data_IF_030341513123
#
_entry.id   IF_030341513123
#
_cell.length_a   1.000
_cell.length_b   1.000
_cell.length_c   1.000
_cell.angle_alpha   90.00
_cell.angle_beta   90.00
_cell.angle_gamma   90.00
#
_symmetry.space_group_name_H-M   'P 1'
#
loop_
_entity.id
_entity.type
_entity.pdbx_description
1 polymer ?
#
# COMPACT_ATOMS: atom_id res chain seq x y z
N UNK A 1 4.44 4.73 10.89
CA UNK A 1 5.63 4.76 9.84
C UNK A 1 4.61 4.37 8.33
N UNK A 2 5.60 5.01 7.55
CA UNK A 2 4.95 5.01 6.21
C UNK A 2 5.97 4.04 4.96
N UNK A 3 6.03 3.02 4.77
CA UNK A 3 6.78 2.37 3.60
C UNK A 3 6.00 2.66 2.17
N UNK A 4 6.82 2.77 1.07
CA UNK A 4 6.40 2.99 0.10
C UNK A 4 7.28 1.98 -0.91
N UNK A 5 6.63 1.19 -1.75
CA UNK A 5 7.47 0.09 -2.87
C UNK A 5 6.92 0.09 -3.98
N UNK A 6 7.38 -0.11 -5.07
CA UNK A 6 7.20 -0.60 -6.62
C UNK A 6 6.44 -2.09 -6.67
N UNK A 7 7.36 -3.10 -5.70
CA UNK A 7 6.63 -4.54 -5.97
C UNK A 7 7.16 -5.31 -4.73
N UNK A 8 6.23 -5.03 -3.66
CA UNK A 8 5.87 -5.61 -2.44
C UNK A 8 7.13 -5.19 -1.36
N UNK A 9 7.64 -6.28 -0.63
CA UNK A 9 9.02 -6.22 0.17
C UNK A 9 9.78 -7.07 -0.20
N UNK A 10 10.07 -7.86 -1.51
CA UNK A 10 10.67 -8.67 -1.79
C UNK A 10 12.20 -8.71 -1.93
N UNK A 11 13.42 -7.67 -1.29
CA UNK A 11 14.12 -7.73 -0.84
C UNK A 11 14.54 -7.80 0.49
N UNK A 12 15.39 -8.92 0.42
CA UNK A 12 16.01 -9.07 1.96
C UNK A 12 16.08 -8.30 2.50
N UNK A 13 17.05 -7.17 1.85
CA UNK A 13 17.48 -6.30 2.67
C UNK A 13 16.15 -5.57 3.20
N UNK A 14 15.21 -5.19 2.83
CA UNK A 14 13.76 -4.27 2.94
C UNK A 14 12.99 -5.08 3.86
N UNK A 15 13.05 -6.13 4.13
CA UNK A 15 12.90 -7.05 4.75
C UNK A 15 13.62 -6.71 6.56
N UNK A 16 14.56 -7.32 6.20
CA UNK A 16 15.89 -7.00 7.13
C UNK A 16 15.53 -5.75 7.96
N UNK A 17 16.00 -4.64 7.32
CA UNK A 17 15.78 -2.93 7.86
C UNK A 17 14.03 -2.80 8.11
N UNK A 18 13.00 -3.59 7.81
CA UNK A 18 12.05 -3.63 8.65
C UNK A 18 11.53 -4.27 9.49
N UNK A 19 12.60 -5.61 10.17
CA UNK A 19 12.14 -6.23 10.91
C UNK A 19 12.44 -5.35 12.58
N UNK A 20 13.54 -4.59 12.63
CA UNK A 20 13.68 -3.93 13.91
C UNK A 20 11.91 -3.16 14.49
N UNK A 21 10.83 -2.71 13.67
CA UNK A 21 9.91 -2.00 13.32
C UNK A 21 8.64 -3.02 14.18
N UNK A 22 9.10 -4.14 13.13
CA UNK A 22 7.69 -5.46 13.63
C UNK A 22 7.93 -6.73 14.37
N UNK A 23 9.50 -6.00 15.10
CA UNK A 23 10.04 -7.55 16.02
C UNK A 23 8.61 -7.30 17.00
N UNK A 24 7.93 -6.45 17.49
CA UNK A 24 7.09 -6.80 18.78
C UNK A 24 5.61 -6.42 18.41
N UNK A 25 5.37 -6.47 16.86
CA UNK A 25 4.33 -6.57 16.48
C UNK A 25 3.37 -8.24 15.89
N UNK A 26 2.10 -8.33 15.88
CA UNK A 26 1.54 -9.56 15.48
C UNK A 26 1.00 -9.60 14.18
N UNK A 27 -0.19 -8.61 14.26
CA UNK A 27 -1.23 -8.91 13.40
C UNK A 27 -0.82 -7.80 12.01
N UNK A 28 -1.09 -8.34 10.57
CA UNK A 28 -1.33 -7.58 9.45
C UNK A 28 -2.51 -7.93 8.68
N UNK A 29 -2.50 -6.50 8.17
CA UNK A 29 -3.62 -6.86 7.11
C UNK A 29 -3.17 -6.21 5.45
N UNK A 30 -3.75 -7.08 4.30
CA UNK A 30 -3.47 -6.77 2.66
C UNK A 30 -4.82 -5.76 2.58
N UNK A 31 -5.00 -4.87 2.10
CA UNK A 31 -6.25 -4.45 1.34
C UNK A 31 -6.19 -4.71 -0.01
N UNK A 32 -6.93 -5.74 -0.68
CA UNK A 32 -6.58 -6.22 -1.93
C UNK A 32 -7.48 -5.45 -2.64
N UNK A 33 -8.30 -4.14 -2.06
CA UNK A 33 -9.59 -3.81 -3.36
C UNK A 33 -8.87 -3.41 -4.54
N UNK A 34 -7.59 -2.81 -4.45
CA UNK A 34 -7.01 -2.51 -5.96
C UNK A 34 -6.92 -3.34 -7.33
N UNK A 35 -6.98 -4.61 -6.62
CA UNK A 35 -6.56 -6.11 -7.57
C UNK A 35 -8.17 -6.09 -8.36
N UNK A 36 -8.93 -6.10 -7.05
CA UNK A 36 -10.39 -6.37 -8.08
C UNK A 36 -10.51 -6.16 -9.56
N UNK A 37 -10.28 -4.61 -9.71
CA UNK A 37 -10.70 -4.41 -10.92
C UNK A 37 -9.46 -4.53 -12.22
N UNK A 38 -8.39 -5.34 -11.85
CA UNK A 38 -7.40 -6.27 -12.78
C UNK A 38 -7.65 -7.55 -13.09
N UNK A 39 -7.73 -8.06 -13.81
CA UNK A 39 -7.95 -9.88 -13.73
C UNK A 39 -6.80 -10.46 -13.37
N UNK A 40 -6.31 -11.12 -13.02
CA UNK A 40 -5.78 -12.20 -11.81
C UNK A 40 -4.24 -11.30 -11.62
N UNK A 41 -4.56 -9.98 -10.96
CA UNK A 41 -3.86 -8.95 -9.83
C UNK A 41 -3.59 -10.02 -8.90
N UNK A 42 -4.86 -10.72 -8.35
CA UNK A 42 -5.01 -11.60 -7.06
C UNK A 42 -4.02 -12.54 -6.98
N UNK A 43 -3.24 -13.04 -8.13
CA UNK A 43 -2.07 -13.94 -8.13
C UNK A 43 -0.83 -13.47 -7.00
N UNK A 44 -0.94 -12.49 -6.99
CA UNK A 44 -0.12 -11.49 -6.06
C UNK A 44 -0.14 -11.85 -4.37
N UNK A 45 -1.27 -11.87 -4.31
CA UNK A 45 -2.08 -11.92 -3.15
C UNK A 45 -0.80 -13.02 -2.09
N UNK A 46 -0.74 -14.37 -2.18
CA UNK A 46 -0.15 -15.12 -1.70
C UNK A 46 1.29 -14.95 -1.27
N UNK A 47 2.17 -13.89 -2.52
CA UNK A 47 3.42 -13.63 -2.44
C UNK A 47 3.65 -12.49 -1.36
N UNK A 48 2.51 -11.97 -1.16
CA UNK A 48 2.21 -10.35 -0.73
C UNK A 48 2.47 -10.78 0.91
N UNK A 49 1.51 -11.94 1.36
CA UNK A 49 1.16 -12.65 2.51
C UNK A 49 2.15 -13.07 3.08
N UNK A 50 3.34 -13.84 2.26
CA UNK A 50 4.60 -15.21 2.62
C UNK A 50 5.47 -13.73 3.00
N UNK A 51 5.59 -12.63 2.49
CA UNK A 51 6.70 -11.42 2.74
C UNK A 51 5.89 -10.84 3.98
N UNK A 52 4.75 -10.74 4.43
CA UNK A 52 4.41 -10.81 5.41
C UNK A 52 4.56 -11.24 6.80
N UNK A 53 4.73 -12.76 6.98
CA UNK A 53 4.62 -13.92 7.32
C UNK A 53 6.48 -13.97 7.70
N UNK A 54 6.73 -13.65 6.77
CA UNK A 54 8.78 -13.77 7.18
C UNK A 54 8.84 -12.48 8.15
N UNK A 55 7.85 -11.38 8.08
CA UNK A 55 8.08 -10.69 9.42
C UNK A 55 7.39 -11.07 10.75
N UNK A 56 6.99 -12.64 10.78
CA UNK A 56 6.32 -13.02 12.12
C UNK A 56 5.39 -12.28 12.41
N UNK A 57 4.21 -11.86 11.58
CA UNK A 57 2.91 -11.02 11.41
C UNK A 57 1.74 -12.46 11.05
N UNK A 58 1.01 -12.14 11.68
CA UNK A 58 -0.48 -12.84 11.19
C UNK A 58 -1.20 -12.61 9.90
N UNK A 59 -1.52 -12.83 8.88
CA UNK A 59 -2.33 -12.11 8.08
C UNK A 59 -3.29 -12.14 7.72
N UNK A 60 -4.31 -11.41 7.43
CA UNK A 60 -5.72 -11.35 6.72
C UNK A 60 -5.88 -10.44 5.70
N UNK A 61 -6.80 -10.53 4.72
CA UNK A 61 -7.64 -9.58 3.98
C UNK A 61 -8.35 -9.07 4.16
N UNK A 62 -8.57 -7.74 3.46
CA UNK A 62 -9.43 -6.55 3.51
C UNK A 62 -9.68 -6.16 2.21
N UNK A 63 -11.32 -5.54 2.13
CA UNK A 63 -11.83 -5.15 1.06
C UNK A 63 -12.56 -4.00 1.47
N UNK A 64 -12.05 -2.44 0.69
CA UNK A 64 -13.31 -1.71 0.74
C UNK A 64 -14.23 -1.78 0.48
N UNK A 65 -14.38 -2.53 -0.68
CA UNK A 65 -15.62 -2.59 -1.41
C UNK A 65 -17.08 -3.61 -0.52
N UNK A 66 -16.48 -4.13 0.45
CA UNK A 66 -17.13 -5.03 1.26
C UNK A 66 -17.44 -4.87 3.05
N UNK A 67 -15.99 -4.61 3.32
CA UNK A 67 -15.64 -4.51 4.80
C UNK A 67 -15.98 -3.48 5.57
N UNK A 68 -15.81 -3.17 6.79
CA UNK A 68 -15.89 -1.75 7.67
C UNK A 68 -14.32 -1.11 7.38
N UNK A 69 -14.30 -0.28 7.42
CA UNK A 69 -13.04 0.66 7.41
C UNK A 69 -12.38 0.69 9.09
N UNK A 70 -13.44 0.65 10.06
CA UNK A 70 -13.12 0.48 11.22
C UNK A 70 -12.12 -0.79 11.71
N UNK A 71 -12.35 -1.80 10.96
CA UNK A 71 -12.01 -2.77 11.51
C UNK A 71 -10.17 -3.16 11.14
N UNK A 72 -9.37 -2.14 10.11
CA UNK A 72 -8.14 -1.88 10.07
C UNK A 72 -7.80 -1.01 11.10
N UNK A 73 -8.24 -0.75 11.87
CA UNK A 73 -7.55 -0.33 13.47
C UNK A 73 -7.46 -1.14 14.04
N UNK A 74 -7.28 -2.35 13.83
CA UNK A 74 -7.53 -3.69 14.80
C UNK A 74 -5.44 -4.12 14.51
N UNK A 75 -5.40 -3.86 13.49
CA UNK A 75 -4.22 -4.52 12.83
C UNK A 75 -2.53 -3.56 13.18
N UNK A 76 -1.96 -4.23 13.41
CA UNK A 76 -0.47 -3.41 13.73
C UNK A 76 -0.11 -2.90 12.09
N UNK A 77 0.00 -3.56 11.37
CA UNK A 77 0.85 -3.25 9.68
C UNK A 77 -0.09 -3.31 9.10
N UNK A 78 -0.82 -2.60 8.21
CA UNK A 78 -1.80 -2.44 7.28
C UNK A 78 -1.03 -2.42 5.83
N UNK A 79 -1.17 -3.25 4.91
CA UNK A 79 -0.37 -3.11 3.50
C UNK A 79 -1.56 -2.84 2.22
N UNK A 80 -1.54 -2.08 1.53
CA UNK A 80 -2.42 -1.53 0.89
C UNK A 80 -1.49 -2.34 -0.57
N UNK A 81 -2.52 -3.07 -1.61
CA UNK A 81 -1.78 -3.99 -2.85
C UNK A 81 -1.81 -3.28 -3.99
N UNK A 82 -0.78 -3.58 -4.86
CA UNK A 82 -0.80 -3.44 -6.64
C UNK A 82 -1.89 -3.36 -6.71
N UNK A 83 -2.44 -2.67 -8.10
CA UNK A 83 -3.45 -3.22 -8.78
C UNK A 83 -4.09 -1.62 -9.66
N UNK A 84 -5.44 -1.34 -9.73
CA UNK A 84 -5.88 -0.25 -10.15
C UNK A 84 -5.66 0.90 -9.45
N UNK A 85 -5.13 2.05 -9.22
CA UNK A 85 -4.95 2.73 -8.34
C UNK A 85 -6.32 4.40 -8.29
N UNK A 86 -7.03 4.36 -9.44
CA UNK A 86 -7.89 4.95 -9.31
C UNK A 86 -9.53 4.13 -9.04
N UNK A 87 -9.26 2.98 -8.94
CA UNK A 87 -10.72 2.25 -8.50
C UNK A 87 -10.07 2.15 -6.99
N UNK A 88 -8.93 1.70 -6.37
CA UNK A 88 -9.00 1.68 -4.83
C UNK A 88 -9.29 2.74 -4.23
N UNK A 89 -8.46 4.39 -4.65
CA UNK A 89 -8.65 5.80 -4.35
C UNK A 89 -10.58 5.86 -4.18
N UNK A 90 -11.25 5.58 -5.28
CA UNK A 90 -12.53 5.50 -5.47
C UNK A 90 -13.45 4.92 -4.15
N UNK A 91 -12.83 3.69 -4.17
CA UNK A 91 -13.23 2.90 -2.70
C UNK A 91 -12.82 2.79 -1.50
N UNK A 92 -12.16 3.35 -1.18
CA UNK A 92 -11.88 4.20 -0.31
C UNK A 92 -12.69 5.27 0.18
N UNK A 93 -12.78 6.14 -1.18
CA UNK A 93 -13.75 7.70 -0.65
C UNK A 93 -15.26 7.25 -0.41
N UNK A 94 -15.19 6.19 -1.14
CA UNK A 94 -17.05 5.51 -0.84
C UNK A 94 -17.25 4.68 0.81
N UNK A 95 -15.95 4.12 0.96
CA UNK A 95 -16.41 3.35 2.23
C UNK A 95 -15.73 5.15 3.49
N UNK A 96 -15.48 6.10 2.78
CA UNK A 96 -15.05 7.54 4.36
C UNK A 96 -14.29 6.58 4.76
N UNK A 97 -12.83 6.29 4.42
CA UNK A 97 -12.14 5.47 5.18
C UNK A 97 -10.75 6.57 4.96
N UNK A 98 -10.77 7.27 4.65
CA UNK A 98 -9.14 8.13 4.24
C UNK A 98 -9.05 8.71 5.41
N UNK A 99 -9.99 9.19 6.66
CA UNK A 99 -9.59 9.00 8.33
C UNK A 99 -8.71 8.39 8.65
N UNK A 100 -9.17 7.01 8.56
CA UNK A 100 -8.62 6.33 9.37
C UNK A 100 -7.09 5.72 8.68
N UNK A 101 -7.12 5.73 7.70
CA UNK A 101 -5.83 5.57 6.68
C UNK A 101 -4.85 6.47 7.01
N UNK A 102 -4.89 7.66 7.46
CA UNK A 102 -4.53 8.90 8.05
C UNK A 102 -3.64 8.60 9.44
N UNK A 103 -4.90 8.07 10.24
CA UNK A 103 -4.65 7.33 11.76
C UNK A 103 -3.47 6.50 11.90
N UNK A 104 -3.96 5.43 10.50
CA UNK A 104 -3.15 4.28 10.82
C UNK A 104 -1.75 4.57 10.33
N UNK A 105 -1.53 5.90 9.49
CA UNK A 105 -0.47 6.07 8.86
C UNK A 105 0.47 6.55 10.35
N UNK A 106 -0.30 7.52 11.40
CA UNK A 106 0.80 8.18 12.18
C UNK A 106 1.00 7.23 13.54
N UNK A 107 -0.36 6.09 13.58
CA UNK A 107 0.20 5.40 15.05
C UNK A 107 0.56 3.92 14.57
N UNK A 108 0.63 3.80 13.29
CA UNK A 108 0.84 2.30 12.72
C UNK A 108 1.82 2.08 12.10
N UNK A 109 2.07 1.07 11.01
CA UNK A 109 2.81 0.80 10.17
C UNK A 109 1.99 0.79 8.63
N UNK A 110 1.90 1.38 7.91
CA UNK A 110 1.24 1.71 6.44
C UNK A 110 1.96 1.24 5.61
N UNK A 111 2.20 0.25 4.74
CA UNK A 111 2.29 -0.50 3.45
C UNK A 111 2.08 0.19 2.48
N UNK A 112 2.61 0.67 1.17
CA UNK A 112 2.16 0.79 0.02
C UNK A 112 2.83 0.22 -1.02
N UNK A 113 2.35 -0.70 -2.15
CA UNK A 113 2.68 -1.63 -2.91
C UNK A 113 1.93 -0.58 -4.28
N UNK A 114 3.06 -0.11 -5.10
CA UNK A 114 2.67 0.06 -6.75
C UNK A 114 1.30 1.27 -6.47
N UNK A 115 -0.02 0.51 -7.28
CA UNK A 115 -1.24 1.52 -6.83
C UNK A 115 -1.51 1.54 -5.17
N UNK A 116 -1.20 0.94 -4.31
CA UNK A 116 -0.96 1.30 -2.88
C UNK A 116 -0.21 2.10 -2.26
N UNK A 117 0.74 2.57 -3.29
CA UNK A 117 1.72 3.67 -2.71
C UNK A 117 1.13 5.30 -3.57
N UNK A 118 0.72 4.65 -4.57
CA UNK A 118 0.57 6.01 -5.67
C UNK A 118 -0.72 7.00 -4.88
N UNK A 119 -1.75 5.75 -4.33
CA UNK A 119 -3.27 6.61 -3.54
C UNK A 119 -2.65 7.36 -2.17
N UNK A 120 -1.77 7.06 -1.46
CA UNK A 120 -1.48 7.47 -0.61
C UNK A 120 -0.52 9.26 -0.75
N UNK A 121 -0.34 9.25 -2.08
CA UNK A 121 0.19 10.86 -2.34
C UNK A 121 -0.62 11.63 -2.00
N UNK A 122 -0.27 12.93 -1.96
CA UNK A 122 -0.99 14.48 -2.16
C UNK A 122 -1.71 15.06 -3.75
N UNK A 123 -1.03 13.83 -4.71
CA UNK A 123 -1.78 14.14 -6.20
C UNK A 123 -1.18 13.07 -6.74
N UNK A 124 -2.29 12.32 -7.35
CA UNK A 124 -1.83 11.65 -8.24
C UNK A 124 -2.15 12.14 -9.92
N UNK A 125 -1.62 13.00 -10.85
CA UNK A 125 -2.22 14.05 -11.70
C UNK A 125 -1.12 13.05 -12.93
N UNK A 126 -0.24 12.53 -12.29
CA UNK A 126 1.47 11.79 -13.15
C UNK A 126 0.96 10.49 -13.39
N UNK A 127 -0.11 10.35 -12.85
CA UNK A 127 -0.95 8.70 -13.30
C UNK A 127 -1.69 8.79 -14.65
N UNK A 128 -2.73 9.90 -14.55
CA UNK A 128 -3.63 10.57 -15.46
C UNK A 128 -3.40 10.43 -16.68
N UNK A 129 -1.83 10.97 -16.92
CA UNK A 129 -1.30 10.93 -18.54
C UNK A 129 -0.94 9.38 -19.04
N UNK A 130 -0.76 8.32 -17.66
CA UNK A 130 -0.72 6.92 -18.36
C UNK A 130 -2.08 5.99 -18.60
N UNK A 131 -3.25 6.61 -18.61
CA UNK A 131 -4.27 5.91 -18.55
C UNK A 131 -5.19 6.98 -19.30
N UNK A 132 -5.29 7.08 -20.87
CA UNK A 132 -6.31 7.66 -21.42
C UNK A 132 -8.15 7.38 -21.82
N UNK A 133 -8.29 7.72 -20.48
CA UNK A 133 -9.84 7.82 -20.14
C UNK A 133 -10.33 9.16 -20.19
N UNK A 134 -11.11 9.80 -21.27
CA UNK A 134 -11.90 10.88 -20.86
C UNK A 134 -12.52 11.73 -19.99
N UNK A 135 -12.71 10.90 -18.95
CA UNK A 135 -13.81 10.98 -17.65
C UNK A 135 -13.26 11.64 -16.84
N UNK A 136 -11.56 11.94 -16.81
CA UNK A 136 -10.77 11.85 -15.40
C UNK A 136 -11.19 13.19 -14.80
N UNK A 137 -12.15 13.20 -13.92
CA UNK A 137 -12.47 15.04 -13.32
C UNK A 137 -11.93 14.89 -12.50
N UNK A 138 -11.04 16.56 -12.29
CA UNK A 138 -10.14 17.00 -11.21
C UNK A 138 -10.16 16.35 -9.95
N UNK A 139 -11.19 15.64 -9.63
CA UNK A 139 -11.33 15.15 -8.07
C UNK A 139 -10.63 14.01 -8.10
N UNK A 140 -10.48 12.83 -9.54
CA UNK A 140 -9.76 12.09 -9.33
C UNK A 140 -8.21 12.02 -9.74
N UNK A 141 -7.73 12.87 -9.61
CA UNK A 141 -6.36 13.43 -9.23
C UNK A 141 -6.00 13.62 -7.79
N UNK A 142 -6.45 13.75 -6.98
CA UNK A 142 -6.29 13.96 -5.58
C UNK A 142 -6.07 13.12 -4.65
N UNK A 143 -5.33 12.93 -4.44
CA UNK A 143 -4.89 11.64 -3.65
C UNK A 143 -5.20 11.60 -2.46
N UNK A 144 -4.74 10.74 -0.89
CA UNK A 144 -5.12 10.87 0.05
C UNK A 144 -4.54 11.30 1.08
N UNK A 145 -3.12 12.20 0.40
CA UNK A 145 -2.51 13.09 1.22
C UNK A 145 -2.13 12.26 2.91
N UNK A 146 -1.82 10.92 3.02
CA UNK A 146 -0.93 10.68 3.66
C UNK A 146 0.14 10.54 3.69
N UNK A 147 0.85 11.05 2.48
CA UNK A 147 2.72 11.06 2.83
C UNK A 147 2.46 13.06 2.15
N UNK A 148 2.74 13.44 3.07
CA UNK A 148 2.84 15.20 3.48
C UNK A 148 4.46 15.81 3.73
N UNK A 149 4.78 16.64 3.37
CA UNK A 149 6.24 17.19 3.51
C UNK A 149 6.93 16.68 4.66
N UNK A 150 6.27 17.07 5.58
CA UNK A 150 5.87 16.40 7.32
C UNK A 150 6.58 15.17 7.55
N UNK A 151 6.42 14.26 6.23
CA UNK A 151 6.19 12.47 7.16
C UNK A 151 7.59 12.22 6.58
N UNK A 152 8.39 11.82 7.90
CA UNK A 152 9.60 11.11 7.53
C UNK A 152 9.71 9.61 6.49
N UNK A 153 10.15 10.31 5.66
CA UNK A 153 10.40 9.25 4.60
C UNK A 153 11.72 8.29 4.84
N UNK A 154 11.08 6.92 4.75
CA UNK A 154 11.96 5.49 4.55
C UNK A 154 11.98 5.34 3.28
N UNK A 155 12.71 6.50 2.56
CA UNK A 155 12.42 5.62 0.92
C UNK A 155 14.17 4.44 1.32
N UNK A 156 13.22 3.27 1.32
CA UNK A 156 13.77 1.81 1.13
C UNK A 156 13.88 1.30 -0.33
N UNK A 157 15.37 1.88 -0.97
CA UNK A 157 15.29 1.90 -2.63
C UNK A 157 15.29 0.19 -2.71
N UNK A 158 14.91 -0.74 -3.17
CA UNK A 158 15.80 -1.89 -3.65
C UNK A 158 16.19 -1.67 -4.93
N UNK A 159 17.78 -1.06 -5.07
CA UNK A 159 18.56 -0.80 -6.24
C UNK A 159 18.93 -2.23 -6.51
N UNK A 160 18.39 -2.81 -8.05
CA UNK A 160 18.66 -3.96 -8.20
C UNK A 160 20.59 -4.01 -8.31
N UNK A 161 21.12 -4.72 -7.74
CA UNK A 161 22.65 -4.84 -7.36
C UNK A 161 22.48 -5.76 -8.76
N UNK A 162 23.11 -5.11 -10.07
CA UNK A 162 23.75 -6.03 -11.15
C UNK A 162 24.94 -5.90 -10.94
N UNK A 163 25.73 -6.64 -10.45
CA UNK A 163 27.19 -7.20 -10.45
C UNK A 163 27.10 -7.88 -11.63
N UNK A 164 27.30 -7.61 -12.54
CA UNK A 164 27.57 -7.78 -13.85
C UNK A 164 29.37 -8.77 -13.90
N UNK A 165 29.28 -9.37 -13.16
CA UNK A 165 30.48 -10.15 -13.92
C UNK A 165 30.71 -10.33 -15.41
N UNK A 166 31.88 -9.94 -15.61
CA UNK A 166 32.66 -10.22 -17.08
C UNK A 166 33.88 -10.67 -17.01
#
# INVERSE_FOLDING_TARGET
>A
MVVITSNGLSSDKLLYDLFPYTQNLSSAVIVKTASNSVPGEDKSLPWLEDELQMLRLSVDCFDFDTDDPAELLRYDVVEMSGGDPFYLRESIRKANAESILKKIAEEKILIGISAGAIVQQQDMSLMQGLQPKPDATESKACGLAVITASTEYSFLSAAADKTIDG
#
